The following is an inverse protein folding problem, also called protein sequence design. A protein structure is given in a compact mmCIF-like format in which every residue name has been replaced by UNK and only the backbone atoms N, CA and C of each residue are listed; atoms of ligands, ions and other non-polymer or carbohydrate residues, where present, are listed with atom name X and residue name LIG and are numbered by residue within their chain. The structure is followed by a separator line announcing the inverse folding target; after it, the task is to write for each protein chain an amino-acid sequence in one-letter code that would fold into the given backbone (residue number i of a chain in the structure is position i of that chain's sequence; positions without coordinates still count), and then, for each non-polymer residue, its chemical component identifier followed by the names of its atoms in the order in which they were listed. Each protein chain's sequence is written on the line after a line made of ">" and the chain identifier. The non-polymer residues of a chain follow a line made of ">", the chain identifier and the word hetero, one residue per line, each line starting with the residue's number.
data_IF_092638808281
#
_entry.id   IF_092638808281
#
_cell.length_a   1.000
_cell.length_b   1.000
_cell.length_c   1.000
_cell.angle_alpha   90.00
_cell.angle_beta   90.00
_cell.angle_gamma   90.00
#
_symmetry.space_group_name_H-M   'P 1'
#
loop_
_entity.id
_entity.type
_entity.pdbx_description
1 polymer ?
#
# COMPACT_ATOMS: atom_id res chain seq x y z
N UNK A 1 92.18 13.66 -22.42
CA UNK A 1 91.27 13.08 -21.78
C UNK A 1 91.30 14.91 -20.91
N UNK A 2 89.97 15.28 -21.14
CA UNK A 2 89.54 16.66 -20.29
C UNK A 2 88.44 16.32 -19.45
N UNK A 3 89.31 16.60 -17.84
CA UNK A 3 88.53 16.30 -16.42
C UNK A 3 87.25 17.42 -16.91
N UNK A 4 86.41 17.41 -16.41
CA UNK A 4 84.81 18.39 -16.81
C UNK A 4 84.61 17.90 -15.21
N UNK A 5 85.03 19.10 -14.34
CA UNK A 5 85.00 19.23 -12.81
C UNK A 5 83.31 19.43 -13.08
N UNK A 6 82.56 18.96 -12.14
CA UNK A 6 81.14 19.54 -12.05
C UNK A 6 81.47 20.54 -11.11
N UNK A 7 81.18 21.62 -11.87
CA UNK A 7 80.92 23.05 -10.98
C UNK A 7 79.93 23.48 -9.90
N UNK A 8 79.70 22.73 -8.44
CA UNK A 8 78.45 22.52 -7.99
C UNK A 8 78.12 24.29 -7.21
N UNK A 9 77.36 24.66 -8.27
CA UNK A 9 76.52 26.35 -7.72
C UNK A 9 76.01 26.67 -6.37
N UNK A 10 76.84 26.67 -5.18
CA UNK A 10 76.24 27.36 -4.10
C UNK A 10 74.83 28.21 -4.13
N UNK A 11 73.95 27.80 -4.39
CA UNK A 11 72.74 29.15 -4.17
C UNK A 11 72.74 29.06 -2.36
N UNK A 12 72.63 30.94 -2.27
CA UNK A 12 72.96 31.34 -1.21
C UNK A 12 71.50 30.89 -0.62
N UNK A 13 71.35 30.34 0.80
CA UNK A 13 70.55 29.77 1.50
C UNK A 13 69.15 30.73 1.13
N UNK A 14 68.96 32.07 1.21
CA UNK A 14 67.53 33.08 1.26
C UNK A 14 67.47 32.58 -0.35
N UNK A 15 67.47 31.73 -1.22
CA UNK A 15 67.35 31.56 -2.97
C UNK A 15 66.67 30.38 -2.23
N UNK A 16 66.94 29.23 -1.82
CA UNK A 16 66.40 28.16 -1.26
C UNK A 16 65.06 28.36 -0.44
N UNK A 17 64.82 29.17 -0.25
CA UNK A 17 63.83 29.37 1.24
C UNK A 17 62.61 30.37 0.27
N UNK A 18 62.84 31.14 -0.73
CA UNK A 18 62.10 31.32 -1.58
C UNK A 18 61.46 30.26 -2.50
N UNK A 19 62.26 29.63 -2.82
CA UNK A 19 61.90 28.43 -4.02
C UNK A 19 61.03 27.27 -3.43
N UNK A 20 61.51 27.54 -2.05
CA UNK A 20 60.59 26.51 -1.05
C UNK A 20 59.14 26.87 -1.22
N UNK A 21 58.67 28.77 -0.84
CA UNK A 21 57.92 29.22 -0.49
C UNK A 21 57.37 29.19 -1.87
N UNK A 22 57.64 29.24 -3.21
CA UNK A 22 57.16 29.35 -4.46
C UNK A 22 56.33 27.93 -4.79
N UNK A 23 56.81 27.01 -4.21
CA UNK A 23 56.80 25.57 -4.69
C UNK A 23 55.49 25.41 -3.76
N UNK A 24 55.81 25.66 -2.36
CA UNK A 24 54.42 25.59 -1.03
C UNK A 24 53.01 26.36 -1.91
N UNK A 25 53.16 27.45 -2.60
CA UNK A 25 52.60 28.55 -3.08
C UNK A 25 51.67 27.91 -4.38
N UNK A 26 52.21 27.16 -5.19
CA UNK A 26 52.25 26.74 -6.33
C UNK A 26 50.87 24.95 -6.04
N UNK A 27 51.41 24.16 -4.84
CA UNK A 27 50.80 23.34 -4.48
C UNK A 27 49.51 23.54 -3.66
N UNK A 28 49.45 25.09 -2.84
CA UNK A 28 47.73 25.49 -2.06
C UNK A 28 46.83 25.60 -3.59
N UNK A 29 47.74 26.14 -4.46
CA UNK A 29 47.01 26.98 -5.44
C UNK A 29 46.46 25.58 -6.47
N UNK A 30 46.71 24.76 -6.40
CA UNK A 30 46.65 23.50 -7.28
C UNK A 30 46.09 22.66 -6.65
N UNK A 31 45.84 22.59 -5.05
CA UNK A 31 45.09 21.59 -4.56
C UNK A 31 43.87 22.96 -4.63
N UNK A 32 43.75 23.99 -4.01
CA UNK A 32 42.56 25.11 -4.36
C UNK A 32 41.71 24.97 -5.27
N UNK A 33 42.12 25.08 -6.61
CA UNK A 33 41.58 25.17 -7.99
C UNK A 33 40.84 23.24 -8.00
N UNK A 34 41.54 22.55 -7.83
CA UNK A 34 41.28 21.03 -7.61
C UNK A 34 39.91 20.76 -6.97
N UNK A 35 40.03 21.60 -5.22
CA UNK A 35 39.01 21.36 -4.55
C UNK A 35 37.80 22.20 -4.94
N UNK A 36 37.96 23.64 -5.68
CA UNK A 36 37.09 24.39 -6.65
C UNK A 36 36.37 23.30 -7.44
N UNK A 37 37.41 23.08 -8.61
CA UNK A 37 36.79 22.00 -9.59
C UNK A 37 35.89 20.96 -9.04
N UNK A 38 36.32 20.08 -8.08
CA UNK A 38 35.35 19.23 -7.10
C UNK A 38 34.09 19.84 -7.05
N UNK A 39 33.87 20.82 -6.25
CA UNK A 39 32.68 21.62 -5.44
C UNK A 39 32.05 22.22 -6.60
N UNK A 40 32.70 22.48 -8.10
CA UNK A 40 31.60 22.60 -9.62
C UNK A 40 31.46 21.57 -10.51
N UNK A 41 31.81 20.41 -9.97
CA UNK A 41 31.31 19.23 -10.70
C UNK A 41 30.21 19.12 -10.48
N UNK A 42 29.43 19.57 -10.74
CA UNK A 42 27.73 18.92 -10.74
C UNK A 42 26.85 19.19 -9.34
N UNK A 43 26.43 20.15 -9.27
CA UNK A 43 25.29 19.93 -8.36
C UNK A 43 24.47 20.36 -9.42
N UNK A 44 23.93 19.16 -10.02
CA UNK A 44 22.94 19.14 -10.93
C UNK A 44 21.78 18.38 -9.90
N UNK A 45 20.84 19.78 -9.76
CA UNK A 45 19.56 20.17 -8.91
C UNK A 45 18.87 18.33 -9.41
N UNK A 46 18.57 18.44 -8.56
CA UNK A 46 17.60 16.65 -8.90
C UNK A 46 15.70 17.83 -8.37
N UNK A 47 15.09 17.40 -9.63
CA UNK A 47 13.61 18.19 -9.07
C UNK A 47 12.70 16.56 -8.46
N UNK A 48 11.83 16.51 -8.00
CA UNK A 48 10.99 15.24 -8.12
C UNK A 48 10.17 15.60 -8.88
N UNK A 49 9.80 14.98 -9.97
CA UNK A 49 8.81 15.09 -11.21
C UNK A 49 7.92 13.51 -11.22
N UNK A 50 6.39 14.03 -11.29
CA UNK A 50 5.06 13.06 -10.58
C UNK A 50 5.60 12.15 -12.26
N UNK A 51 5.72 11.17 -12.28
CA UNK A 51 5.68 10.06 -13.32
C UNK A 51 4.44 9.37 -13.64
N UNK A 52 3.89 8.88 -12.69
CA UNK A 52 2.73 7.59 -12.65
C UNK A 52 1.49 8.54 -11.25
N UNK A 53 0.50 8.77 -11.62
CA UNK A 53 -0.65 8.88 -10.56
C UNK A 53 -2.02 8.03 -11.17
N UNK A 54 -2.44 7.04 -9.67
CA UNK A 54 -2.93 6.45 -9.62
C UNK A 54 -4.19 6.17 -8.62
N UNK A 55 -5.53 6.15 -8.67
CA UNK A 55 -6.74 6.14 -7.57
C UNK A 55 -7.11 4.45 -7.65
N UNK A 56 -7.66 4.47 -6.34
CA UNK A 56 -8.08 3.28 -5.93
C UNK A 56 -9.79 3.67 -5.46
N UNK A 57 -11.17 3.45 -5.92
CA UNK A 57 -12.32 3.25 -5.62
C UNK A 57 -12.64 2.27 -5.27
N UNK A 58 -13.60 1.98 -4.38
CA UNK A 58 -14.52 0.95 -3.67
C UNK A 58 -15.54 1.62 -3.38
N UNK A 59 -16.68 0.41 -4.23
CA UNK A 59 -17.95 0.65 -3.89
C UNK A 59 -18.80 -0.67 -3.68
N UNK A 60 -19.62 -0.72 -2.46
CA UNK A 60 -20.11 -2.41 -1.96
C UNK A 60 -21.51 -1.87 -2.16
N UNK A 61 -22.49 -3.08 -2.07
CA UNK A 61 -24.20 -2.85 -1.90
C UNK A 61 -24.00 -4.35 -0.85
N UNK A 62 -24.92 -4.30 -0.41
CA UNK A 62 -25.59 -5.83 0.20
C UNK A 62 -26.73 -5.20 0.02
N UNK A 63 -27.83 -7.08 0.04
CA UNK A 63 -29.08 -7.16 0.71
C UNK A 63 -28.90 -8.33 1.45
N UNK A 64 -29.38 -8.26 2.89
CA UNK A 64 -29.44 -9.39 3.73
C UNK A 64 -31.25 -10.31 3.55
N UNK A 65 -30.98 -11.26 2.82
CA UNK A 65 -31.96 -12.31 3.35
C UNK A 65 -32.35 -12.49 4.82
N UNK A 66 -33.83 -12.68 4.96
CA UNK A 66 -34.11 -12.60 6.70
C UNK A 66 -35.27 -13.59 6.76
N UNK A 67 -34.87 -14.58 7.76
CA UNK A 67 -35.74 -15.59 8.01
C UNK A 67 -37.19 -15.12 8.05
N UNK A 68 -38.46 -15.39 7.48
CA UNK A 68 -39.71 -15.40 7.49
C UNK A 68 -40.40 -15.12 9.23
N UNK A 69 -40.81 -13.84 9.59
CA UNK A 69 -40.79 -13.44 10.78
C UNK A 69 -42.24 -13.01 10.95
N UNK A 70 -43.15 -12.17 12.01
CA UNK A 70 -44.21 -11.66 12.35
C UNK A 70 -43.91 -9.81 12.58
N UNK A 71 -42.55 -10.04 12.67
CA UNK A 71 -41.95 -8.62 13.10
C UNK A 71 -41.33 -7.59 12.19
N UNK A 72 -40.49 -7.98 11.75
CA UNK A 72 -39.85 -7.29 10.31
C UNK A 72 -40.27 -7.50 9.09
N UNK A 73 -40.65 -6.33 8.65
CA UNK A 73 -40.79 -6.72 7.11
C UNK A 73 -39.92 -7.06 6.25
N UNK A 74 -39.89 -7.84 4.98
CA UNK A 74 -38.65 -8.32 4.22
C UNK A 74 -38.10 -6.98 3.23
N UNK A 75 -38.86 -5.85 3.63
CA UNK A 75 -39.06 -4.56 3.04
C UNK A 75 -37.95 -3.37 3.53
N UNK A 76 -38.37 -3.90 4.84
CA UNK A 76 -37.52 -2.29 5.64
C UNK A 76 -35.99 -2.41 6.16
N UNK A 77 -35.69 -2.34 5.20
CA UNK A 77 -33.68 -2.01 5.39
C UNK A 77 -33.44 -1.48 7.14
N UNK A 78 -32.83 -1.86 8.09
CA UNK A 78 -32.64 -1.26 9.40
C UNK A 78 -32.13 0.31 9.02
N UNK A 79 -32.36 1.01 9.61
CA UNK A 79 -31.44 2.08 10.10
C UNK A 79 -30.14 2.12 10.86
N UNK A 80 -29.57 2.55 10.17
CA UNK A 80 -28.16 2.38 10.82
C UNK A 80 -27.04 1.05 10.21
N UNK A 81 -28.19 0.06 9.23
CA UNK A 81 -27.26 -0.73 9.34
C UNK A 81 -27.24 -2.21 10.25
N UNK A 82 -28.25 -2.20 10.99
CA UNK A 82 -28.00 -3.39 12.41
C UNK A 82 -29.42 -4.28 12.15
N UNK A 83 -29.15 -4.84 12.63
CA UNK A 83 -30.38 -5.97 11.67
C UNK A 83 -30.19 -6.95 13.28
N UNK A 84 -31.33 -8.06 13.42
CA UNK A 84 -31.66 -9.13 14.22
C UNK A 84 -31.00 -10.03 14.01
N UNK A 85 -29.41 -10.45 14.89
CA UNK A 85 -28.98 -11.31 14.06
C UNK A 85 -29.43 -13.13 14.16
N UNK A 86 -30.11 -13.36 14.95
CA UNK A 86 -31.33 -14.72 14.75
C UNK A 86 -31.86 -14.39 13.30
N UNK A 87 -32.52 -13.33 12.65
CA UNK A 87 -33.34 -13.64 11.42
C UNK A 87 -32.55 -13.20 10.16
N UNK A 88 -31.04 -13.28 10.41
CA UNK A 88 -29.94 -13.04 9.01
C UNK A 88 -29.89 -14.91 8.59
N UNK A 89 -30.47 -14.73 7.81
CA UNK A 89 -30.27 -15.96 6.77
C UNK A 89 -29.26 -16.10 5.79
N UNK A 90 -28.79 -15.25 4.90
CA UNK A 90 -27.58 -15.02 3.74
C UNK A 90 -27.79 -13.51 3.49
N UNK A 91 -26.53 -13.13 3.09
CA UNK A 91 -26.15 -11.88 2.29
C UNK A 91 -25.61 -11.94 1.15
N UNK A 92 -26.68 -11.88 0.01
CA UNK A 92 -25.78 -10.88 -1.42
C UNK A 92 -24.77 -10.03 -1.58
N UNK A 93 -23.88 -9.76 -1.66
CA UNK A 93 -23.01 -8.86 -1.38
C UNK A 93 -22.24 -8.62 -3.40
N UNK A 94 -22.27 -7.29 -3.30
CA UNK A 94 -21.21 -6.74 -4.31
C UNK A 94 -20.31 -6.47 -4.31
N UNK A 95 -19.51 -6.31 -4.71
CA UNK A 95 -18.18 -5.48 -4.29
C UNK A 95 -17.54 -5.09 -5.91
N UNK A 96 -17.13 -3.54 -5.72
CA UNK A 96 -16.98 -3.27 -7.02
C UNK A 96 -15.83 -2.39 -7.02
N UNK A 97 -14.85 -2.77 -7.48
CA UNK A 97 -13.74 -2.19 -7.36
C UNK A 97 -13.01 -0.90 -8.92
N UNK A 98 -12.36 0.03 -9.02
CA UNK A 98 -11.80 0.60 -9.86
C UNK A 98 -10.49 1.44 -9.59
N UNK A 99 -9.80 0.76 -10.54
CA UNK A 99 -8.52 1.39 -10.38
C UNK A 99 -8.32 2.41 -11.29
N UNK A 100 -8.02 3.44 -11.69
CA UNK A 100 -7.71 4.70 -12.28
C UNK A 100 -6.31 5.17 -12.34
N UNK A 101 -5.75 5.17 -13.55
CA UNK A 101 -3.93 6.16 -13.62
C UNK A 101 -4.77 7.17 -14.47
N UNK A 102 -3.63 8.09 -14.32
CA UNK A 102 -3.30 9.41 -15.39
C UNK A 102 -3.03 8.91 -17.18
N UNK A 103 -2.41 7.83 -16.80
CA UNK A 103 -2.03 7.65 -18.22
C UNK A 103 -2.06 5.72 -18.33
N UNK A 104 -2.26 5.24 -19.54
CA UNK A 104 -2.52 3.98 -19.84
C UNK A 104 -1.24 3.19 -19.47
N UNK A 105 -0.91 2.04 -19.05
CA UNK A 105 0.23 1.25 -19.46
C UNK A 105 0.16 -0.27 -19.17
N UNK A 106 0.91 -1.43 -19.45
CA UNK A 106 1.05 -2.67 -19.38
C UNK A 106 0.56 -2.70 -17.99
N UNK A 107 -0.68 -2.87 -17.00
CA UNK A 107 -1.15 -3.26 -16.08
C UNK A 107 -0.84 -5.08 -15.78
N UNK A 108 -0.20 -5.90 -14.85
CA UNK A 108 -0.56 -6.92 -14.54
C UNK A 108 -1.69 -6.85 -12.84
N UNK A 109 -2.94 -7.75 -12.95
CA UNK A 109 -3.19 -7.60 -12.21
C UNK A 109 -4.08 -8.79 -11.65
N UNK A 110 -4.01 -8.93 -9.69
CA UNK A 110 -4.84 -10.63 -9.58
C UNK A 110 -6.06 -9.75 -8.38
N UNK A 111 -7.03 -10.67 -8.08
CA UNK A 111 -7.56 -10.02 -7.13
C UNK A 111 -8.43 -11.64 -6.63
N UNK A 112 -8.26 -11.49 -5.29
CA UNK A 112 -9.49 -12.67 -4.46
C UNK A 112 -10.75 -12.08 -3.48
N UNK A 113 -11.03 -13.28 -3.33
CA UNK A 113 -12.05 -12.48 -1.91
C UNK A 113 -12.13 -13.85 -1.30
N UNK A 114 -12.01 -13.54 0.18
CA UNK A 114 -11.82 -14.03 1.30
C UNK A 114 -12.95 -14.00 2.37
N UNK A 115 -13.37 -14.50 3.07
CA UNK A 115 -14.18 -14.29 4.34
C UNK A 115 -13.69 -14.59 5.59
N UNK A 116 -13.55 -13.78 6.51
CA UNK A 116 -12.31 -13.88 7.66
C UNK A 116 -13.34 -13.81 8.88
N UNK A 117 -13.90 -14.80 9.73
CA UNK A 117 -14.93 -15.20 11.29
C UNK A 117 -14.06 -15.83 12.30
N UNK A 118 -14.15 -14.30 12.57
CA UNK A 118 -12.70 -14.30 13.74
C UNK A 118 -13.64 -14.27 15.48
N UNK A 119 -13.53 -15.11 16.48
CA UNK A 119 -13.90 -14.45 17.21
C UNK A 119 -12.79 -13.71 18.39
N UNK A 120 -13.26 -13.25 19.02
CA UNK A 120 -12.57 -12.27 20.57
C UNK A 120 -12.97 -12.90 21.74
N UNK A 121 -11.75 -12.64 22.48
CA UNK A 121 -12.70 -12.61 23.90
C UNK A 121 -11.77 -11.54 24.96
N UNK A 122 -12.63 -10.60 25.40
CA UNK A 122 -12.22 -9.49 26.31
C UNK A 122 -12.19 -9.67 27.63
N UNK A 123 -10.83 -10.01 28.26
CA UNK A 123 -10.16 -9.96 29.49
C UNK A 123 -9.79 -8.69 30.10
N UNK A 124 -10.38 -8.36 31.07
CA UNK A 124 -9.58 -6.94 31.83
C UNK A 124 -9.03 -5.97 30.58
N UNK A 125 -9.97 -5.91 29.50
CA UNK A 125 -9.87 -4.64 28.56
C UNK A 125 -8.99 -5.23 27.21
N UNK A 126 -8.36 -5.58 27.36
CA UNK A 126 -6.99 -6.89 26.42
C UNK A 126 -8.70 -7.81 25.69
N UNK A 127 -8.30 -7.53 24.29
CA UNK A 127 -8.86 -8.11 23.37
C UNK A 127 -8.06 -9.52 23.07
N UNK A 128 -8.14 -10.72 22.90
CA UNK A 128 -7.18 -12.15 22.82
C UNK A 128 -7.86 -12.77 21.28
N UNK A 129 -7.66 -13.31 20.77
CA UNK A 129 -8.30 -13.82 19.51
C UNK A 129 -7.98 -15.45 20.12
N UNK A 130 -9.35 -15.71 20.00
CA UNK A 130 -9.68 -17.56 20.37
C UNK A 130 -9.53 -18.41 19.55
N UNK A 131 -10.08 -17.52 18.15
CA UNK A 131 -10.39 -18.65 17.24
C UNK A 131 -10.44 -17.62 15.30
N UNK A 132 -10.30 -18.59 14.73
CA UNK A 132 -10.29 -17.63 13.12
C UNK A 132 -10.43 -18.72 12.26
N UNK A 133 -11.36 -18.65 11.62
CA UNK A 133 -11.91 -19.57 10.56
C UNK A 133 -11.79 -18.45 9.03
N UNK A 134 -10.92 -19.11 7.74
CA UNK A 134 -10.98 -18.40 6.77
C UNK A 134 -11.63 -19.50 5.57
N UNK A 135 -12.53 -18.70 4.81
CA UNK A 135 -13.72 -18.99 3.50
C UNK A 135 -12.54 -18.48 2.78
N UNK A 136 -12.21 -19.40 1.48
CA UNK A 136 -12.19 -18.68 0.24
C UNK A 136 -13.01 -18.19 -0.85
N UNK A 137 -13.78 -17.61 -0.59
CA UNK A 137 -14.97 -16.91 -1.57
C UNK A 137 -14.74 -17.18 -3.26
N UNK A 138 -13.96 -16.22 -3.76
CA UNK A 138 -12.83 -16.57 -5.07
C UNK A 138 -11.59 -16.23 -4.43
N UNK A 139 -11.06 -17.78 -5.53
CA UNK A 139 -9.43 -17.48 -5.98
C UNK A 139 -8.82 -16.92 -6.44
N UNK A 140 -7.66 -16.54 -6.87
CA UNK A 140 -6.86 -15.40 -7.80
C UNK A 140 -6.92 -15.77 -8.89
N UNK A 141 -7.08 -15.29 -9.99
CA UNK A 141 -6.81 -15.33 -11.34
C UNK A 141 -5.48 -14.06 -11.51
N UNK A 142 -4.45 -14.06 -12.20
CA UNK A 142 -3.79 -13.26 -12.97
C UNK A 142 -4.09 -12.63 -13.99
N UNK A 143 -4.55 -11.53 -14.63
CA UNK A 143 -4.70 -10.71 -15.76
C UNK A 143 -4.08 -9.98 -16.43
N UNK A 144 -3.55 -9.76 -17.88
CA UNK A 144 -2.90 -8.39 -18.01
C UNK A 144 -3.85 -7.66 -19.20
N UNK A 145 -3.88 -6.44 -18.61
CA UNK A 145 -4.47 -5.24 -19.57
C UNK A 145 -3.31 -3.99 -19.70
N UNK A 146 -4.02 -3.79 -21.08
CA UNK A 146 -2.84 -1.86 -21.07
C UNK A 146 -4.17 -1.17 -21.03
N UNK A 147 -4.20 -0.22 -20.06
CA UNK A 147 -5.38 0.20 -19.87
C UNK A 147 -4.78 1.39 -18.87
N UNK A 148 -5.25 2.82 -19.01
CA UNK A 148 -5.60 3.36 -17.80
C UNK A 148 -6.68 3.34 -16.55
N UNK A 149 -7.28 1.91 -16.62
CA UNK A 149 -8.56 1.75 -16.06
C UNK A 149 -8.66 0.50 -15.83
N UNK A 150 -8.94 -0.32 -14.85
CA UNK A 150 -9.26 -1.75 -14.25
C UNK A 150 -10.62 -1.20 -13.12
N UNK A 151 -11.31 -2.07 -14.11
CA UNK A 151 -12.63 -2.39 -13.32
C UNK A 151 -13.18 -3.39 -12.89
N UNK A 152 -13.51 -3.87 -11.60
CA UNK A 152 -13.65 -5.63 -10.92
C UNK A 152 -15.11 -5.32 -10.33
N UNK A 153 -16.03 -6.37 -11.06
CA UNK A 153 -17.41 -6.14 -10.08
C UNK A 153 -17.49 -7.75 -9.86
N UNK A 154 -17.82 -7.80 -8.64
CA UNK A 154 -17.97 -9.08 -8.09
C UNK A 154 -19.20 -9.01 -7.42
N UNK A 155 -20.42 -10.73 -7.74
CA UNK A 155 -21.77 -11.21 -6.91
C UNK A 155 -21.43 -11.82 -6.22
N UNK A 156 -21.68 -11.92 -5.12
CA UNK A 156 -21.72 -13.63 -4.21
C UNK A 156 -22.84 -13.62 -3.40
N UNK A 157 -23.04 -14.87 -2.84
CA UNK A 157 -23.66 -14.85 -1.78
C UNK A 157 -23.13 -15.48 -0.33
N UNK A 158 -23.06 -15.32 0.56
CA UNK A 158 -23.06 -15.72 1.89
C UNK A 158 -23.85 -16.09 2.93
N UNK A 159 -23.58 -17.45 3.38
CA UNK A 159 -24.69 -18.19 4.53
C UNK A 159 -24.15 -17.31 5.53
N UNK A 160 -24.87 -16.51 6.27
CA UNK A 160 -24.84 -16.13 7.51
C UNK A 160 -25.05 -16.44 8.48
N UNK A 161 -26.41 -17.52 8.51
CA UNK A 161 -27.08 -18.42 9.15
C UNK A 161 -25.83 -19.74 9.68
N UNK A 162 -25.16 -20.08 8.98
CA UNK A 162 -23.97 -20.94 9.40
C UNK A 162 -22.80 -20.15 9.86
N UNK A 163 -22.64 -19.10 9.55
CA UNK A 163 -21.56 -18.73 10.51
C UNK A 163 -21.81 -18.38 11.84
N UNK A 164 -23.46 -17.34 11.99
CA UNK A 164 -23.90 -17.12 13.07
C UNK A 164 -24.36 -18.38 13.98
N UNK A 165 -24.32 -19.84 13.57
CA UNK A 165 -24.72 -21.12 14.24
C UNK A 165 -23.26 -21.36 14.86
N UNK A 166 -22.12 -21.26 13.88
CA UNK A 166 -20.73 -22.14 14.48
C UNK A 166 -20.35 -20.91 15.82
N UNK A 167 -20.76 -19.76 15.57
CA UNK A 167 -20.46 -19.00 16.82
C UNK A 167 -21.37 -19.64 17.92
N UNK A 168 -22.26 -19.80 17.62
CA UNK A 168 -23.21 -19.90 19.06
C UNK A 168 -22.75 -21.45 19.52
N UNK A 169 -22.39 -22.61 18.47
CA UNK A 169 -22.10 -23.67 18.96
C UNK A 169 -20.59 -23.62 19.56
N UNK A 170 -19.81 -22.89 19.38
CA UNK A 170 -18.66 -22.36 19.77
C UNK A 170 -18.72 -22.21 21.54
N UNK A 171 -19.52 -20.60 21.67
CA UNK A 171 -20.02 -20.39 22.87
C UNK A 171 -20.95 -21.31 23.81
N UNK A 172 -21.58 -22.21 23.26
CA UNK A 172 -22.17 -23.40 23.71
C UNK A 172 -21.82 -24.60 24.41
N UNK A 173 -20.68 -24.78 23.44
CA UNK A 173 -19.82 -26.04 24.11
C UNK A 173 -18.84 -25.65 25.11
N UNK A 174 -18.65 -24.52 24.79
CA UNK A 174 -17.04 -23.85 25.68
C UNK A 174 -17.61 -22.89 27.17
N UNK A 175 -18.76 -22.59 27.55
CA UNK A 175 -18.95 -21.45 27.96
C UNK A 175 -18.80 -20.33 28.32
N UNK A 176 -18.34 -19.81 26.77
CA UNK A 176 -16.99 -18.59 26.83
C UNK A 176 -18.12 -17.44 25.79
N UNK A 177 -18.36 -16.44 26.05
CA UNK A 177 -18.77 -15.06 25.49
C UNK A 177 -17.75 -14.63 24.98
N UNK A 178 -18.10 -14.45 23.20
CA UNK A 178 -16.84 -13.70 22.36
C UNK A 178 -17.60 -12.56 22.03
N UNK A 179 -16.74 -11.92 21.56
CA UNK A 179 -17.30 -11.04 20.54
C UNK A 179 -17.15 -11.04 19.17
N UNK A 180 -17.92 -11.20 17.93
CA UNK A 180 -17.10 -12.03 16.86
C UNK A 180 -17.90 -11.09 15.48
N UNK A 181 -16.53 -11.14 14.57
CA UNK A 181 -16.31 -10.09 13.65
C UNK A 181 -16.46 -11.57 11.98
N UNK A 182 -16.86 -11.00 11.19
CA UNK A 182 -17.00 -12.04 10.21
C UNK A 182 -16.53 -10.61 9.00
N UNK A 183 -15.74 -10.49 8.57
CA UNK A 183 -14.74 -9.62 7.62
C UNK A 183 -14.92 -10.37 6.36
N UNK A 184 -15.54 -9.75 5.36
CA UNK A 184 -15.29 -9.73 3.74
C UNK A 184 -14.30 -9.20 2.99
N UNK A 185 -13.31 -9.47 2.73
CA UNK A 185 -11.85 -8.62 2.62
C UNK A 185 -11.82 -8.96 0.61
N UNK A 186 -11.66 -8.14 -0.51
CA UNK A 186 -11.22 -8.20 -1.49
C UNK A 186 -9.69 -7.66 -1.50
N UNK A 187 -8.97 -8.63 -1.94
CA UNK A 187 -7.18 -8.23 -1.76
C UNK A 187 -7.36 -8.38 -3.39
N UNK A 188 -7.19 -6.99 -4.00
CA UNK A 188 -6.55 -6.45 -5.33
C UNK A 188 -4.98 -6.28 -5.46
N UNK A 189 -4.16 -7.03 -6.27
CA UNK A 189 -2.60 -6.92 -6.32
C UNK A 189 -2.37 -6.09 -7.63
N UNK A 190 -2.11 -5.09 -7.96
CA UNK A 190 -1.51 -4.20 -9.41
C UNK A 190 -0.65 -4.24 -9.62
N UNK A 191 0.35 -4.47 -10.56
CA UNK A 191 1.55 -4.21 -11.01
C UNK A 191 1.90 -3.63 -12.48
N UNK A 192 2.96 -2.94 -12.49
CA UNK A 192 3.13 -1.89 -14.02
C UNK A 192 4.61 -1.60 -13.67
N UNK A 193 5.01 -1.28 -14.71
CA UNK A 193 6.44 -0.88 -15.31
C UNK A 193 6.15 1.00 -15.98
N UNK A 194 6.80 1.70 -14.90
CA UNK A 194 6.66 2.49 -15.42
C UNK A 194 7.66 3.45 -15.37
N UNK A 195 8.65 4.20 -16.46
CA UNK A 195 9.55 4.56 -16.90
C UNK A 195 11.04 4.11 -15.96
N UNK A 196 11.05 2.31 -16.37
CA UNK A 196 11.69 1.13 -16.14
C UNK A 196 11.90 1.75 -14.61
N UNK A 197 10.39 1.46 -13.93
CA UNK A 197 10.33 1.49 -11.93
C UNK A 197 9.08 0.42 -11.70
N UNK A 198 9.56 -0.68 -11.28
CA UNK A 198 8.29 -1.25 -10.96
C UNK A 198 7.25 -0.48 -9.74
N UNK A 199 5.97 -0.44 -10.08
CA UNK A 199 4.98 0.44 -9.13
C UNK A 199 3.65 -1.08 -8.64
N UNK A 200 3.74 -0.97 -7.41
CA UNK A 200 2.87 -2.01 -7.24
C UNK A 200 2.36 -1.59 -5.71
N UNK A 201 1.23 -2.01 -6.09
CA UNK A 201 -0.45 -1.73 -5.28
C UNK A 201 -0.96 -3.00 -4.90
N UNK A 202 -1.28 -2.78 -3.68
CA UNK A 202 -1.96 -3.60 -3.16
C UNK A 202 -3.14 -2.57 -2.23
N UNK A 203 -4.19 -3.21 -2.75
CA UNK A 203 -5.74 -2.59 -2.04
C UNK A 203 -6.55 -3.56 -1.91
N UNK A 204 -7.10 -3.36 -0.28
CA UNK A 204 -7.79 -4.86 0.40
C UNK A 204 -8.88 -3.93 0.70
N UNK A 205 -10.13 -3.95 0.09
CA UNK A 205 -11.69 -3.22 0.61
C UNK A 205 -12.17 -4.02 1.18
N UNK A 206 -12.75 -4.09 2.09
CA UNK A 206 -14.08 -4.88 3.12
C UNK A 206 -14.92 -4.39 3.15
N UNK A 207 -16.29 -5.58 3.61
CA UNK A 207 -17.59 -5.74 4.65
C UNK A 207 -17.30 -6.24 5.46
N UNK A 208 -17.82 -5.31 6.64
CA UNK A 208 -17.50 -6.27 8.06
C UNK A 208 -18.92 -5.80 8.55
N UNK A 209 -18.97 -7.28 9.21
CA UNK A 209 -20.41 -8.21 10.41
C UNK A 209 -19.75 -8.33 11.30
N UNK A 210 -20.32 -7.18 12.61
CA UNK A 210 -20.33 -7.34 13.75
C UNK A 210 -20.87 -7.94 14.65
N UNK A 211 -20.59 -9.20 14.81
CA UNK A 211 -22.20 -10.25 15.29
C UNK A 211 -21.85 -10.30 16.62
N UNK A 212 -22.89 -9.58 17.19
CA UNK A 212 -23.26 -10.06 19.00
C UNK A 212 -24.84 -11.13 18.53
N UNK A 213 -24.97 -11.86 19.90
CA UNK A 213 -26.07 -12.54 19.98
C UNK A 213 -27.38 -11.76 19.88
N UNK A 214 -27.23 -10.88 19.96
CA UNK A 214 -28.49 -10.35 19.81
C UNK A 214 -28.85 -9.10 18.39
N UNK A 215 -27.91 -8.18 18.17
CA UNK A 215 -27.25 -7.43 16.42
C UNK A 215 -26.31 -7.89 15.80
N UNK A 216 -26.55 -7.59 14.76
CA UNK A 216 -25.45 -7.63 13.47
C UNK A 216 -25.26 -6.37 13.12
N UNK A 217 -24.21 -5.84 12.98
CA UNK A 217 -23.86 -4.70 12.38
C UNK A 217 -23.37 -4.64 11.29
N UNK A 218 -23.52 -4.05 10.15
CA UNK A 218 -22.54 -3.98 9.15
C UNK A 218 -21.92 -2.71 8.63
N UNK A 219 -20.71 -3.13 8.47
CA UNK A 219 -19.62 -1.32 7.62
C UNK A 219 -18.98 -1.89 6.87
N UNK A 220 -17.80 -1.04 6.55
CA UNK A 220 -16.45 -1.19 5.91
C UNK A 220 -15.90 -0.47 6.48
N UNK A 221 -14.52 -0.64 6.73
CA UNK A 221 -13.24 -0.02 7.33
C UNK A 221 -12.20 0.70 6.30
N UNK A 222 -12.88 0.63 4.79
CA UNK A 222 -12.23 1.26 3.93
C UNK A 222 -12.76 2.41 3.23
N UNK A 223 -12.25 3.30 3.52
CA UNK A 223 -12.92 4.66 2.43
C UNK A 223 -13.59 4.64 1.03
N UNK A 224 -14.55 4.79 0.84
CA UNK A 224 -15.02 5.19 -0.39
C UNK A 224 -14.04 5.79 -1.85
N UNK A 225 -13.16 6.45 -1.02
CA UNK A 225 -12.50 7.17 -2.49
C UNK A 225 -10.88 7.26 -1.60
N UNK A 226 -9.85 6.30 -1.66
CA UNK A 226 -8.62 6.82 -1.47
C UNK A 226 -7.88 7.92 -2.17
N UNK A 227 -6.97 8.25 -1.47
CA UNK A 227 -6.58 9.56 -2.18
C UNK A 227 -5.06 8.69 -3.05
N UNK A 228 -5.16 10.20 -4.27
CA UNK A 228 -4.34 9.57 -5.35
C UNK A 228 -2.92 9.41 -4.41
N UNK A 229 -2.57 8.15 -5.44
CA UNK A 229 -1.03 7.75 -5.00
C UNK A 229 0.18 8.70 -6.42
N UNK A 230 0.71 8.98 -5.76
CA UNK A 230 1.78 9.75 -6.66
C UNK A 230 2.92 8.75 -6.81
N UNK A 231 3.64 8.24 -7.79
CA UNK A 231 5.17 7.72 -8.06
C UNK A 231 5.95 9.19 -8.94
N UNK A 232 6.79 9.27 -8.08
CA UNK A 232 7.94 10.21 -8.46
C UNK A 232 9.19 10.18 -8.68
N UNK A 233 9.95 10.61 -9.49
CA UNK A 233 11.12 10.39 -10.41
C UNK A 233 12.25 11.14 -10.19
N UNK A 234 13.44 11.08 -9.24
CA UNK A 234 14.52 12.62 -9.34
C UNK A 234 14.87 12.89 -10.63
N UNK A 235 14.48 13.55 -11.38
CA UNK A 235 15.68 14.00 -12.85
C UNK A 235 15.91 15.18 -12.64
N UNK A 236 16.87 15.38 -13.49
CA UNK A 236 17.97 17.05 -13.40
C UNK A 236 16.87 18.22 -13.27
N UNK A 237 17.41 19.16 -12.91
CA UNK A 237 16.11 20.41 -13.19
C UNK A 237 15.97 20.53 -14.37
N UNK A 238 17.27 20.88 -15.58
CA UNK A 238 17.03 20.89 -17.05
C UNK A 238 16.04 19.86 -17.28
N UNK A 239 16.11 19.18 -17.14
CA UNK A 239 14.91 17.79 -18.20
C UNK A 239 13.31 18.47 -17.22
N UNK A 240 13.63 18.85 -16.22
CA UNK A 240 12.06 18.67 -15.34
C UNK A 240 10.73 19.83 -16.67
N UNK A 241 11.45 20.41 -17.07
CA UNK A 241 10.43 21.33 -17.98
C UNK A 241 10.50 21.60 -19.64
N UNK A 242 10.82 20.12 -20.04
CA UNK A 242 10.87 19.59 -21.63
C UNK A 242 9.50 18.64 -21.63
#
# INVERSE_FOLDING_TARGET
>A
MKDNKNKKVKIRKSLRYAYIIALLAIIVTSLFVLYQSFNLVDKKNFVKTNIYEYNNKYLYSYDIDMIDNDYIAKENVPDENIYVTELMNKANINMNYVYSANKSENITYSYKIVGNLEATYSKDGDEQKVWKQTDVILLPEEKNISSDKIEISENFEVDLKDKIKKVRDFQENFGIQVQTKYTIQMEVVTRTIVDNQEVMNIYTPDIVFDITSKTTKISSTTEDTAKPQIVTKMVPENDAYS
#
